data_IF_172848143319
#
_entry.id   IF_172848143319
#
_cell.length_a   1.000
_cell.length_b   1.000
_cell.length_c   1.000
_cell.angle_alpha   90.00
_cell.angle_beta   90.00
_cell.angle_gamma   90.00
#
_symmetry.space_group_name_H-M   'P 1'
#
loop_
_entity.id
_entity.type
_entity.pdbx_description
1 polymer ?
#
# COMPACT_ATOMS: atom_id res chain seq x y z
N UNK A 1 -18.48 -25.65 -7.02
CA UNK A 1 -16.46 -25.01 -6.94
C UNK A 1 -16.50 -23.62 -6.15
N UNK A 2 -16.25 -23.87 -4.98
CA UNK A 2 -15.61 -22.93 -4.13
C UNK A 2 -14.22 -22.84 -4.31
N UNK A 3 -13.97 -21.38 -5.04
CA UNK A 3 -12.55 -20.80 -4.96
C UNK A 3 -11.46 -20.57 -3.88
N UNK A 4 -10.75 -21.89 -3.55
CA UNK A 4 -10.21 -21.55 -2.51
C UNK A 4 -8.88 -20.26 -2.81
N UNK A 5 -9.16 -19.56 -1.69
CA UNK A 5 -7.98 -18.09 -2.03
C UNK A 5 -6.80 -19.00 -1.42
N UNK A 6 -5.69 -18.99 -1.84
CA UNK A 6 -4.60 -18.88 -1.22
C UNK A 6 -4.17 -18.11 -0.39
N UNK A 7 -4.16 -18.61 0.60
CA UNK A 7 -3.35 -18.63 2.55
C UNK A 7 -2.50 -17.48 2.33
N UNK A 8 -2.76 -15.87 2.37
CA UNK A 8 -1.48 -15.05 2.58
C UNK A 8 -0.88 -15.50 4.05
N UNK A 9 0.40 -16.39 3.68
CA UNK A 9 1.05 -17.05 4.85
C UNK A 9 2.10 -17.30 4.29
N UNK A 10 3.48 -16.09 4.40
CA UNK A 10 4.85 -16.63 4.56
C UNK A 10 5.62 -16.11 2.99
N UNK A 11 5.14 -14.76 2.92
CA UNK A 11 5.62 -13.66 1.95
C UNK A 11 6.78 -13.76 2.15
N UNK A 12 8.69 -14.27 1.49
CA UNK A 12 10.25 -13.91 2.30
C UNK A 12 9.41 -11.75 1.76
N UNK A 13 10.07 -10.96 2.79
CA UNK A 13 9.53 -9.35 2.61
C UNK A 13 10.93 -9.32 1.41
N UNK A 14 10.84 -9.19 0.29
CA UNK A 14 11.43 -8.91 -0.74
C UNK A 14 11.62 -7.32 -0.79
N UNK A 15 12.76 -6.92 -0.10
CA UNK A 15 12.52 -5.31 0.16
C UNK A 15 12.86 -4.72 -1.49
N UNK A 16 12.26 -3.69 -2.04
CA UNK A 16 12.37 -2.72 -3.70
C UNK A 16 13.12 -2.07 -3.05
N UNK A 17 14.26 -1.67 -4.17
CA UNK A 17 14.99 -0.80 -4.22
C UNK A 17 14.40 0.77 -3.58
N UNK A 18 15.26 1.82 -2.89
CA UNK A 18 15.19 2.81 -2.80
C UNK A 18 14.37 3.55 -3.24
N UNK A 19 14.33 3.68 -4.93
CA UNK A 19 13.04 4.42 -5.43
C UNK A 19 11.84 3.77 -5.57
N UNK A 20 11.91 2.51 -6.08
CA UNK A 20 10.91 1.99 -5.27
C UNK A 20 9.58 2.04 -4.08
N UNK A 21 10.58 2.38 -3.32
CA UNK A 21 10.28 2.41 -1.73
C UNK A 21 9.83 3.84 -1.33
N UNK A 22 10.34 5.13 -1.93
CA UNK A 22 9.95 6.43 -2.00
C UNK A 22 8.69 6.55 -2.90
N UNK A 23 8.04 5.96 -3.91
CA UNK A 23 7.19 5.37 -5.03
C UNK A 23 5.97 5.17 -3.83
N UNK A 24 6.20 3.89 -3.34
CA UNK A 24 5.33 3.15 -2.47
C UNK A 24 4.92 3.92 -1.30
N UNK A 25 5.78 4.83 -0.58
CA UNK A 25 5.49 5.69 0.64
C UNK A 25 5.21 7.25 0.30
N UNK A 26 4.91 7.72 -1.00
CA UNK A 26 4.24 8.92 -1.48
C UNK A 26 2.88 8.07 -1.90
N UNK A 27 2.54 6.96 -2.75
CA UNK A 27 1.44 6.71 -2.66
C UNK A 27 0.69 6.63 -1.48
N UNK A 28 1.79 5.90 -0.48
CA UNK A 28 0.70 5.37 0.63
C UNK A 28 -0.36 6.81 1.26
N UNK A 29 0.91 7.62 1.70
CA UNK A 29 0.88 9.51 1.60
C UNK A 29 -0.41 9.60 1.27
N UNK A 30 -0.17 9.88 -0.26
CA UNK A 30 -1.57 10.11 -0.74
C UNK A 30 -2.73 8.93 -0.67
N UNK A 31 -2.86 8.01 -0.37
CA UNK A 31 -3.93 7.00 0.05
C UNK A 31 -4.21 7.28 1.63
N UNK A 32 -3.51 7.73 2.11
CA UNK A 32 -3.90 8.71 3.61
C UNK A 32 -4.56 10.09 3.74
N UNK A 33 -4.53 10.63 2.72
CA UNK A 33 -5.04 12.16 2.13
C UNK A 33 -6.21 12.08 1.88
N UNK A 34 -6.20 11.41 0.46
CA UNK A 34 -7.24 11.23 -0.83
C UNK A 34 -8.41 10.20 -0.30
N UNK A 35 -7.74 9.10 0.20
CA UNK A 35 -8.95 8.16 1.06
C UNK A 35 -8.59 6.79 -0.15
N UNK A 36 -9.27 5.85 -0.06
CA UNK A 36 -9.59 4.64 -0.45
C UNK A 36 -9.82 4.54 -1.86
N UNK A 37 -10.42 5.64 -2.56
CA UNK A 37 -10.64 6.01 -3.79
C UNK A 37 -9.82 6.35 -4.61
N UNK A 38 -8.93 6.59 -4.62
CA UNK A 38 -7.34 6.89 -5.16
C UNK A 38 -6.42 5.65 -5.17
N UNK A 39 -7.10 4.59 -4.55
CA UNK A 39 -6.14 3.69 -4.57
C UNK A 39 -7.11 2.65 -6.21
N UNK A 40 -8.06 2.80 -6.00
CA UNK A 40 -9.11 2.18 -7.10
C UNK A 40 -9.03 3.04 -8.23
N UNK A 41 -8.44 4.40 -8.69
CA UNK A 41 -8.05 5.15 -9.43
C UNK A 41 -6.80 5.08 -9.93
N UNK A 42 -5.81 4.33 -9.21
CA UNK A 42 -4.64 4.34 -9.37
C UNK A 42 -4.59 2.99 -10.07
N UNK A 43 -5.29 1.85 -9.74
CA UNK A 43 -5.30 0.42 -9.88
C UNK A 43 -6.09 0.42 -11.62
N UNK A 44 -6.99 1.22 -11.45
CA UNK A 44 -7.75 0.88 -12.97
C UNK A 44 -7.15 2.25 -14.07
N UNK A 45 -6.26 2.97 -13.58
CA UNK A 45 -5.15 3.65 -14.64
C UNK A 45 -3.76 3.62 -14.34
N UNK A 46 -3.86 2.14 -14.45
CA UNK A 46 -2.53 1.41 -14.32
C UNK A 46 -2.29 0.86 -15.84
N UNK A 47 -2.08 2.23 -16.57
CA UNK A 47 -1.65 2.12 -17.82
C UNK A 47 0.13 2.45 -18.15
N UNK A 48 0.29 1.48 -18.01
CA UNK A 48 1.33 1.12 -18.72
C UNK A 48 3.02 1.89 -18.04
N UNK A 49 3.22 1.82 -16.77
CA UNK A 49 4.27 1.58 -15.98
C UNK A 49 4.87 0.80 -15.14
N UNK A 50 6.04 0.18 -14.98
CA UNK A 50 6.60 -0.68 -14.59
C UNK A 50 6.77 -0.36 -12.85
N UNK A 51 6.72 0.68 -12.97
CA UNK A 51 7.19 1.73 -11.41
C UNK A 51 5.64 1.14 -10.26
N UNK A 52 4.39 0.78 -10.94
CA UNK A 52 3.55 0.71 -10.09
C UNK A 52 3.17 -1.03 -9.87
N UNK A 53 3.82 -1.76 -10.32
CA UNK A 53 3.67 -3.48 -10.31
C UNK A 53 3.62 -3.98 -8.95
N UNK A 54 3.76 -2.96 -8.09
CA UNK A 54 3.64 -3.71 -6.28
C UNK A 54 1.90 -3.41 -6.30
N UNK A 55 1.30 -2.68 -6.77
CA UNK A 55 -0.17 -3.16 -6.29
C UNK A 55 -0.46 -4.52 -6.86
N UNK A 56 0.01 -4.96 -7.95
CA UNK A 56 -0.36 -5.99 -7.85
C UNK A 56 -0.62 -7.18 -7.03
N UNK A 57 -1.50 -7.86 -6.98
CA UNK A 57 -1.39 -9.11 -5.99
C UNK A 57 -0.36 -10.28 -6.30
N UNK A 58 -0.20 -10.44 -7.33
CA UNK A 58 0.85 -11.21 -7.69
C UNK A 58 2.35 -10.96 -7.93
N UNK A 59 2.81 -9.41 -7.31
CA UNK A 59 4.14 -8.98 -7.09
C UNK A 59 4.64 -9.42 -5.68
N UNK A 60 5.72 -9.77 -5.50
CA UNK A 60 6.00 -9.93 -4.14
C UNK A 60 6.34 -8.72 -3.38
N UNK A 61 6.26 -7.70 -3.87
CA UNK A 61 6.43 -6.78 -3.00
C UNK A 61 5.45 -6.03 -2.95
N UNK A 62 4.08 -6.58 -3.19
CA UNK A 62 2.18 -6.45 -2.76
C UNK A 62 2.31 -6.22 -0.69
N UNK A 63 2.68 -7.06 -0.50
CA UNK A 63 3.03 -8.02 0.84
C UNK A 63 3.85 -6.37 1.70
N UNK A 64 4.65 -5.69 1.19
CA UNK A 64 5.79 -4.89 1.70
C UNK A 64 4.78 -3.51 1.59
N UNK A 65 4.14 -3.69 0.68
CA UNK A 65 3.33 -2.01 0.25
C UNK A 65 1.96 -2.40 1.36
N UNK A 66 1.56 -3.37 1.43
CA UNK A 66 0.39 -3.25 2.30
C UNK A 66 0.65 -3.13 3.57
N UNK A 67 1.87 -3.69 4.26
CA UNK A 67 2.60 -3.32 5.50
C UNK A 67 3.01 -1.94 5.62
N UNK A 68 3.29 -1.21 4.64
CA UNK A 68 3.14 0.07 4.31
C UNK A 68 2.77 1.34 5.06
N UNK A 69 1.45 1.13 3.97
CA UNK A 69 -0.28 1.12 3.68
C UNK A 69 -0.62 1.30 5.41
N UNK A 70 -0.63 0.09 6.08
CA UNK A 70 -1.19 -0.55 7.44
C UNK A 70 -0.75 0.82 8.42
N UNK A 71 0.65 0.86 8.00
CA UNK A 71 1.84 1.28 9.37
C UNK A 71 1.27 3.10 8.97
N UNK A 72 1.22 3.87 7.72
CA UNK A 72 0.46 5.07 7.48
C UNK A 72 -0.55 5.30 7.90
N UNK A 73 -1.60 4.36 7.93
CA UNK A 73 -2.80 4.76 8.18
C UNK A 73 -2.56 4.60 9.84
N UNK A 74 -2.34 3.82 10.17
CA UNK A 74 -1.97 3.68 12.14
C UNK A 74 -0.90 4.88 12.20
N UNK A 75 -0.32 5.50 11.58
CA UNK A 75 0.62 6.78 12.17
C UNK A 75 -0.47 8.00 12.10
N UNK A 76 -1.07 8.14 10.36
CA UNK A 76 -2.59 9.19 11.01
C UNK A 76 -3.60 9.00 11.66
N UNK A 77 -3.74 7.98 12.23
CA UNK A 77 -4.93 7.16 13.72
C UNK A 77 -4.36 8.04 14.82
N UNK A 78 -2.98 7.73 14.82
CA UNK A 78 -2.03 8.55 16.07
C UNK A 78 -1.84 10.05 15.78
N UNK A 79 -1.86 10.45 14.49
CA UNK A 79 -1.76 12.37 14.15
C UNK A 79 -2.78 12.56 14.96
N UNK A 80 -3.85 12.34 14.27
CA UNK A 80 -5.23 12.71 14.65
C UNK A 80 -5.97 12.89 16.36
N UNK A 81 -4.89 11.95 16.99
CA UNK A 81 -5.60 11.97 18.99
C UNK A 81 -4.44 12.80 19.36
N UNK A 82 -3.58 13.88 18.75
CA UNK A 82 -2.97 14.62 19.31
C UNK A 82 -3.36 16.20 19.63
N UNK A 83 -4.53 16.26 18.64
CA UNK A 83 -5.39 17.94 18.49
C UNK A 83 -6.33 17.64 19.83
N UNK A 84 -6.79 16.50 20.49
CA UNK A 84 -8.30 16.70 21.39
C UNK A 84 -7.97 16.56 22.56
N UNK A 85 -6.96 17.89 22.92
CA UNK A 85 -6.63 18.18 24.85
C UNK A 85 -6.12 19.15 24.69
N UNK A 86 -6.57 20.49 24.82
CA UNK A 86 -6.55 21.38 24.47
C UNK A 86 -8.12 22.25 25.61
#
# INVERSE_FOLDING_TARGET
KRRLLPSTDDCPINIPGQKTRLVMQRLTDYIVQCGIWFEAAVQERHVQGDHLSFLEPDNPYHSFYLKLKRNAVLAAASATRVSQDQ
#
